data_IF_770363894228
#
_entry.id   IF_770363894228
#
_cell.length_a   1.000
_cell.length_b   1.000
_cell.length_c   1.000
_cell.angle_alpha   90.00
_cell.angle_beta   90.00
_cell.angle_gamma   90.00
#
_symmetry.space_group_name_H-M   'P 1'
#
loop_
_entity.id
_entity.type
_entity.pdbx_description
1 polymer ?
#
# COMPACT_ATOMS: atom_id res chain seq x y z
N UNK A 1 17.41 -9.82 -6.02
CA UNK A 1 18.05 -8.76 -7.73
C UNK A 1 17.01 -7.64 -7.19
N UNK A 2 17.73 -6.20 -7.24
CA UNK A 2 16.91 -5.21 -7.24
C UNK A 2 16.44 -5.04 -8.00
N UNK A 3 17.14 -5.80 -9.17
CA UNK A 3 16.27 -5.06 -10.59
C UNK A 3 15.38 -6.01 -11.18
N UNK A 4 15.26 -6.57 -10.18
CA UNK A 4 13.77 -7.67 -10.29
C UNK A 4 12.98 -7.01 -9.67
N UNK A 5 12.34 -5.91 -9.03
CA UNK A 5 11.89 -4.99 -8.10
C UNK A 5 11.72 -3.79 -8.85
N UNK A 6 11.04 -4.14 -10.45
CA UNK A 6 10.52 -3.11 -11.07
C UNK A 6 8.93 -2.25 -10.66
N UNK A 7 9.05 -1.28 -10.75
CA UNK A 7 7.71 -0.99 -9.96
C UNK A 7 6.49 -1.28 -10.61
N UNK A 8 6.39 -2.06 -11.73
CA UNK A 8 5.49 -2.57 -12.04
C UNK A 8 5.49 -3.97 -12.46
N UNK A 9 5.96 -4.77 -11.41
CA UNK A 9 6.12 -6.06 -10.71
C UNK A 9 4.84 -6.56 -10.17
N UNK A 10 4.45 -8.00 -11.04
CA UNK A 10 2.88 -8.27 -10.73
C UNK A 10 3.39 -9.59 -9.90
N UNK A 11 2.28 -10.09 -8.97
CA UNK A 11 2.43 -11.05 -8.10
C UNK A 11 0.77 -11.42 -7.82
N UNK A 12 0.48 -12.75 -7.75
CA UNK A 12 -0.81 -13.24 -7.62
C UNK A 12 -1.76 -12.81 -6.41
N UNK A 13 -1.33 -12.08 -5.56
CA UNK A 13 -1.84 -11.72 -4.64
C UNK A 13 -1.07 -10.99 -3.26
N UNK A 14 -1.48 -10.17 -2.60
CA UNK A 14 -0.89 -8.91 -1.38
C UNK A 14 -0.17 -10.51 -0.52
N UNK A 15 -0.60 -11.54 -0.54
CA UNK A 15 0.17 -12.60 -0.04
C UNK A 15 1.49 -13.38 -0.32
N UNK A 16 1.89 -12.69 -1.45
CA UNK A 16 2.82 -13.22 -2.48
C UNK A 16 3.43 -12.40 -2.28
N UNK A 17 3.48 -10.96 -2.13
CA UNK A 17 4.82 -9.89 -2.27
C UNK A 17 5.49 -10.40 -1.02
N UNK A 18 6.90 -10.34 -1.14
CA UNK A 18 8.26 -10.66 -0.19
C UNK A 18 8.55 -9.49 0.33
N UNK A 19 7.58 -9.49 1.43
CA UNK A 19 7.53 -7.83 2.19
C UNK A 19 9.28 -8.12 3.28
N UNK A 20 9.32 -8.96 3.37
CA UNK A 20 11.06 -9.06 3.56
C UNK A 20 12.12 -8.50 2.85
N UNK A 21 11.74 -9.09 1.75
CA UNK A 21 12.64 -8.56 0.66
C UNK A 21 12.67 -6.98 0.36
N UNK A 22 11.47 -6.23 0.62
CA UNK A 22 11.49 -5.12 0.55
C UNK A 22 11.94 -4.12 1.58
N UNK A 23 12.19 -4.73 2.90
CA UNK A 23 12.49 -4.34 4.00
C UNK A 23 13.87 -4.11 4.17
N UNK A 24 14.40 -5.15 3.44
CA UNK A 24 16.55 -5.31 2.97
C UNK A 24 16.55 -4.83 1.79
N UNK A 25 15.57 -4.18 0.81
CA UNK A 25 16.42 -3.31 0.10
C UNK A 25 16.04 -1.62 0.06
N UNK A 26 15.63 -1.75 1.92
CA UNK A 26 15.53 -0.14 2.07
C UNK A 26 14.12 0.44 1.96
N UNK A 27 13.28 -0.14 1.89
CA UNK A 27 11.57 0.62 1.85
C UNK A 27 11.40 0.39 3.27
N UNK A 28 10.28 1.69 3.75
CA UNK A 28 10.08 1.41 4.52
C UNK A 28 8.38 1.81 5.02
N UNK A 29 7.86 1.86 4.08
CA UNK A 29 6.37 2.25 4.03
C UNK A 29 5.77 1.75 3.20
N UNK A 30 4.23 1.56 3.26
CA UNK A 30 3.28 0.72 1.71
C UNK A 30 2.30 1.08 2.35
N UNK A 31 1.83 1.84 0.90
CA UNK A 31 0.70 2.28 0.51
C UNK A 31 -0.39 0.96 0.41
N UNK A 32 -1.41 0.79 0.85
CA UNK A 32 -2.32 -0.14 0.40
C UNK A 32 -3.52 0.36 -0.30
N UNK A 33 -4.08 -0.32 -1.36
CA UNK A 33 -5.49 0.22 -1.60
C UNK A 33 -6.14 -1.22 -0.91
N UNK A 34 -7.67 -0.76 -0.73
CA UNK A 34 -8.57 -1.70 -0.22
C UNK A 34 -9.46 -3.00 -1.01
N UNK A 35 -10.18 -1.92 -1.74
CA UNK A 35 -11.03 -2.96 -2.53
C UNK A 35 -10.22 -3.43 -3.45
N UNK A 36 -10.69 -4.75 -3.84
CA UNK A 36 -9.98 -5.55 -4.62
C UNK A 36 -8.34 -5.72 -4.89
N UNK A 37 -7.93 -5.03 -3.56
CA UNK A 37 -6.34 -5.62 -3.53
C UNK A 37 -6.57 -6.55 -2.08
N UNK A 38 -6.79 -6.07 -0.76
CA UNK A 38 -6.99 -7.11 0.31
C UNK A 38 -7.86 -7.80 0.28
N UNK A 39 -8.97 -7.06 -0.37
CA UNK A 39 -10.25 -8.00 -0.17
C UNK A 39 -11.21 -7.73 -1.47
N UNK A 40 -12.31 -8.45 -1.66
CA UNK A 40 -13.19 -7.79 -2.48
C UNK A 40 -13.79 -6.81 -2.24
N UNK A 41 -14.51 -6.06 -3.01
CA UNK A 41 -15.09 -4.76 -3.48
C UNK A 41 -15.95 -4.93 -1.94
N UNK A 42 -15.79 -3.80 -1.16
CA UNK A 42 -16.80 -3.80 -0.07
C UNK A 42 -16.57 -4.76 0.91
N UNK A 43 -15.59 -5.58 0.75
CA UNK A 43 -16.19 -6.59 1.99
C UNK A 43 -15.08 -5.83 2.97
N UNK A 44 -15.51 -6.59 4.38
CA UNK A 44 -14.52 -6.10 5.52
C UNK A 44 -13.08 -6.82 5.42
N UNK A 45 -12.75 -6.46 6.55
CA UNK A 45 -10.91 -7.02 6.62
C UNK A 45 -11.46 -8.73 6.90
N UNK A 46 -10.00 -9.60 6.96
CA UNK A 46 -9.98 -11.27 7.08
C UNK A 46 -9.09 -11.21 8.52
N UNK A 47 -9.44 -12.38 9.49
CA UNK A 47 -8.03 -12.49 9.95
C UNK A 47 -6.90 -13.07 9.11
N UNK A 48 -7.01 -13.21 7.80
CA UNK A 48 -5.49 -13.46 7.14
C UNK A 48 -4.70 -11.97 6.90
N UNK A 49 -5.98 -11.02 6.56
CA UNK A 49 -5.09 -9.97 6.16
C UNK A 49 -5.36 -9.61 7.95
N UNK A 50 -5.25 -9.38 8.48
CA UNK A 50 -5.31 -8.71 10.44
C UNK A 50 -3.58 -9.08 10.00
N UNK A 51 -3.82 -11.27 10.10
CA UNK A 51 -2.27 -11.46 10.10
C UNK A 51 -1.09 -10.69 9.26
N UNK A 52 -1.38 -10.34 8.22
CA UNK A 52 -0.70 -10.23 6.91
C UNK A 52 0.18 -8.94 7.59
N UNK A 53 -0.96 -7.66 8.24
CA UNK A 53 -0.35 -6.49 8.80
C UNK A 53 0.42 -6.22 9.91
N UNK A 54 0.04 -7.80 11.03
CA UNK A 54 0.58 -7.57 12.20
C UNK A 54 2.30 -8.29 11.42
N UNK A 55 2.62 -9.09 10.25
CA UNK A 55 3.80 -9.60 10.00
C UNK A 55 4.35 -8.67 9.59
N UNK A 56 3.82 -7.73 8.58
CA UNK A 56 4.14 -6.69 8.01
C UNK A 56 5.33 -5.15 8.83
N UNK A 57 4.31 -5.13 9.82
CA UNK A 57 4.74 -4.31 11.18
C UNK A 57 5.86 -4.87 11.76
N UNK A 58 5.56 -6.38 12.03
CA UNK A 58 7.09 -7.00 13.19
C UNK A 58 8.39 -6.82 12.09
N UNK A 59 8.20 -6.49 10.55
CA UNK A 59 9.21 -5.89 9.58
C UNK A 59 9.95 -4.46 10.32
N UNK A 60 9.48 -3.73 10.76
CA UNK A 60 9.57 -2.32 10.70
C UNK A 60 8.82 -1.39 9.48
N UNK A 61 7.63 -2.03 8.86
CA UNK A 61 7.40 -1.43 7.59
C UNK A 61 6.07 -0.80 8.17
N UNK A 62 5.99 0.47 7.66
CA UNK A 62 4.99 1.07 8.14
C UNK A 62 4.06 1.22 7.65
N UNK A 63 2.69 1.18 7.16
CA UNK A 63 1.34 0.74 6.30
C UNK A 63 0.42 2.13 6.36
N UNK A 64 -0.76 2.37 4.94
CA UNK A 64 -1.32 3.20 5.54
C UNK A 64 -2.46 3.07 4.15
N UNK A 65 -3.56 2.89 4.32
CA UNK A 65 -4.56 2.65 3.75
C UNK A 65 -4.74 4.09 2.59
N UNK A 66 -4.70 3.53 1.30
CA UNK A 66 -5.45 5.31 0.88
C UNK A 66 -6.30 4.56 -0.19
N UNK A 67 -7.46 4.96 -0.12
CA UNK A 67 -8.68 4.16 -0.41
C UNK A 67 -9.77 5.95 -1.12
N UNK A 68 -10.47 5.89 -2.16
CA UNK A 68 -11.72 6.53 -2.53
C UNK A 68 -12.61 6.59 -1.51
N UNK A 69 -12.74 5.64 -1.23
CA UNK A 69 -14.11 5.37 -0.36
C UNK A 69 -14.18 6.31 1.12
N UNK A 70 -15.13 6.51 1.39
CA UNK A 70 -15.31 6.74 2.79
C UNK A 70 -14.56 6.45 3.94
N UNK A 71 -14.56 7.56 5.21
CA UNK A 71 -14.00 7.22 6.51
C UNK A 71 -14.53 6.43 7.01
N UNK A 72 -15.94 6.16 6.97
CA UNK A 72 -17.07 4.93 7.49
C UNK A 72 -16.40 3.69 7.09
N UNK A 73 -16.20 3.69 6.02
CA UNK A 73 -15.61 2.11 5.54
C UNK A 73 -14.02 1.83 5.62
N UNK A 74 -13.28 3.07 5.99
CA UNK A 74 -12.11 2.12 5.65
C UNK A 74 -12.29 2.19 7.32
N UNK A 75 -12.73 2.62 8.04
CA UNK A 75 -12.84 2.74 9.61
C UNK A 75 -13.17 1.26 10.52
N UNK A 76 -14.08 1.19 9.90
CA UNK A 76 -14.54 -0.47 9.59
C UNK A 76 -13.85 -1.43 9.54
N UNK A 77 -13.06 -1.42 8.06
CA UNK A 77 -12.08 -2.51 7.73
C UNK A 77 -11.16 -2.57 8.72
N UNK A 78 -10.57 -0.99 9.01
CA UNK A 78 -9.17 -0.91 10.00
C UNK A 78 -9.41 -1.53 11.23
N UNK A 79 -10.52 -1.40 11.58
CA UNK A 79 -10.81 -2.07 13.19
C UNK A 79 -9.84 -3.19 13.88
N UNK A 80 -9.33 -3.81 13.37
CA UNK A 80 -8.37 -5.17 14.10
C UNK A 80 -6.99 -4.75 13.26
N UNK A 81 -6.83 -3.21 12.38
CA UNK A 81 -5.44 -3.54 11.98
C UNK A 81 -5.11 -2.31 12.85
N UNK A 82 -5.81 -1.15 12.44
CA UNK A 82 -5.32 0.14 13.15
C UNK A 82 -4.07 0.85 12.94
N UNK A 83 -4.54 0.74 11.65
CA UNK A 83 -2.75 1.63 11.05
C UNK A 83 -3.92 3.00 10.24
N UNK A 84 -2.45 3.54 9.54
CA UNK A 84 -2.93 5.12 9.44
C UNK A 84 -4.25 4.97 7.86
N UNK A 85 -4.60 5.96 7.80
CA UNK A 85 -5.59 5.83 6.34
C UNK A 85 -5.55 7.61 5.61
N UNK A 86 -5.75 7.34 4.47
CA UNK A 86 -6.62 8.61 4.06
C UNK A 86 -8.00 7.75 3.30
N UNK A 87 -9.23 8.73 3.64
CA UNK A 87 -9.85 8.57 2.54
C UNK A 87 -10.69 9.42 2.49
N UNK A 88 -11.35 8.90 0.99
CA UNK A 88 -11.50 10.15 -0.28
C UNK A 88 -10.44 10.60 -1.09
N UNK A 89 -9.72 9.64 -1.13
CA UNK A 89 -8.12 10.35 -1.24
C UNK A 89 -7.75 11.03 -2.64
N UNK A 90 -8.81 10.76 -3.29
CA UNK A 90 -8.64 11.20 -5.20
C UNK A 90 -7.62 10.50 -5.79
N UNK A 91 -7.66 9.55 -5.76
CA UNK A 91 -6.24 8.70 -6.95
C UNK A 91 -7.19 9.15 -7.95
N UNK A 92 -5.85 9.03 -9.14
CA UNK A 92 -4.38 8.96 -9.02
C UNK A 92 -4.00 10.15 -8.49
N UNK A 93 -4.30 11.50 -8.19
CA UNK A 93 -4.28 12.88 -7.98
C UNK A 93 -2.57 12.54 -7.38
N UNK A 94 -1.66 12.83 -7.65
CA UNK A 94 -0.20 12.53 -6.95
C UNK A 94 -0.22 13.43 -5.63
N UNK A 95 -1.10 14.49 -5.24
CA UNK A 95 -1.50 14.93 -3.95
C UNK A 95 -1.80 14.11 -3.13
N UNK A 96 -2.28 13.00 -3.10
CA UNK A 96 -2.74 11.62 -2.39
C UNK A 96 -1.74 11.15 -1.86
N UNK A 97 -0.84 11.15 -2.72
CA UNK A 97 0.46 10.31 -2.37
C UNK A 97 1.43 10.46 -1.71
N UNK A 98 1.44 11.96 -1.90
CA UNK A 98 2.11 13.28 -1.14
C UNK A 98 2.13 13.27 0.10
N UNK A 99 0.45 13.07 0.26
CA UNK A 99 0.05 13.20 1.64
C UNK A 99 0.49 12.03 2.18
N UNK A 100 0.32 11.15 1.95
CA UNK A 100 0.32 9.80 2.49
C UNK A 100 1.65 9.48 2.85
N UNK A 101 2.89 10.38 2.23
CA UNK A 101 4.37 9.97 2.67
C UNK A 101 4.35 10.85 3.47
N UNK A 102 4.14 11.93 3.52
CA UNK A 102 4.10 12.54 4.91
C UNK A 102 3.37 12.21 5.91
N UNK A 103 2.47 11.73 5.99
CA UNK A 103 1.63 10.92 7.12
C UNK A 103 2.80 10.15 7.17
N UNK A 104 3.38 9.29 6.55
CA UNK A 104 4.12 8.07 7.26
C UNK A 104 5.70 8.45 8.12
N UNK A 105 5.70 10.19 7.66
CA UNK A 105 7.07 10.55 7.87
C UNK A 105 8.42 10.15 6.75
N UNK A 106 7.95 9.76 6.04
CA UNK A 106 9.01 8.87 4.87
C UNK A 106 9.18 9.80 3.60
N UNK A 107 10.37 9.85 3.28
CA UNK A 107 10.75 10.21 1.72
C UNK A 107 9.66 9.11 0.32
N UNK A 108 9.20 9.35 -0.73
CA UNK A 108 8.87 8.53 -1.28
C UNK A 108 9.34 7.78 -2.16
N UNK A 109 10.71 7.66 -1.81
CA UNK A 109 11.90 6.77 -2.59
C UNK A 109 11.89 5.22 -1.63
N UNK A 110 11.49 5.72 -0.31
CA UNK A 110 11.26 4.63 1.06
C UNK A 110 9.61 3.85 0.61
N UNK A 111 8.90 4.31 0.16
CA UNK A 111 7.39 3.82 -0.14
C UNK A 111 6.86 2.89 -1.14
N UNK A 112 6.47 2.09 -1.04
CA UNK A 112 5.82 1.11 -1.82
C UNK A 112 4.37 1.71 -2.04
N UNK A 113 3.74 1.56 -3.32
CA UNK A 113 1.93 1.55 -3.36
C UNK A 113 2.17 0.30 -3.41
N UNK A 114 0.60 -0.61 -3.20
CA UNK A 114 0.42 -2.21 -3.71
C UNK A 114 -1.61 -1.74 -4.04
N UNK A 115 -1.96 -2.00 -5.17
CA UNK A 115 -2.81 -1.58 -5.80
C UNK A 115 -3.41 -3.05 -6.60
N UNK A 116 -4.36 -3.05 -6.94
CA UNK A 116 -5.10 -4.83 -7.49
C UNK A 116 -4.51 -4.08 -9.15
N UNK A 117 -4.68 -3.43 -9.75
CA UNK A 117 -5.07 -3.54 -11.33
C UNK A 117 -3.72 -2.94 -11.35
N UNK A 118 -3.06 -1.64 -12.03
CA UNK A 118 -2.17 -1.39 -12.48
C UNK A 118 -1.13 -1.11 -11.55
N UNK A 119 -0.04 -2.00 -11.82
CA UNK A 119 1.26 -1.38 -11.20
C UNK A 119 1.69 -0.15 -12.36
N UNK A 120 1.91 1.21 -11.25
CA UNK A 120 2.68 2.05 -11.65
C UNK A 120 3.81 2.84 -11.44
N UNK A 121 4.60 3.31 -11.79
CA UNK A 121 5.63 4.31 -11.22
C UNK A 121 5.22 5.07 -10.67
N UNK A 122 4.78 5.28 -9.69
CA UNK A 122 3.93 7.04 -9.44
C UNK A 122 4.68 8.25 -9.68
N UNK A 123 6.20 7.77 -9.30
CA UNK A 123 7.25 9.01 -9.24
C UNK A 123 7.11 9.51 -11.09
N UNK A 124 7.31 8.21 -11.68
CA UNK A 124 7.32 8.65 -13.06
C UNK A 124 5.77 9.35 -14.15
N UNK A 125 5.21 8.68 -13.12
CA UNK A 125 3.71 9.37 -14.22
C UNK A 125 3.25 10.34 -13.29
N UNK A 126 3.43 10.67 -11.93
CA UNK A 126 2.33 11.72 -11.20
C UNK A 126 3.76 12.65 -10.63
N UNK A 127 4.84 12.65 -10.93
CA UNK A 127 5.90 13.20 -9.51
C UNK A 127 5.56 12.93 -8.05
N UNK A 128 4.95 11.80 -7.68
CA UNK A 128 4.43 11.86 -6.45
C UNK A 128 5.86 10.78 -5.83
N UNK A 129 6.49 9.99 -6.49
CA UNK A 129 7.81 9.60 -5.89
C UNK A 129 7.27 7.78 -5.64
N UNK A 130 6.62 7.75 -4.96
CA UNK A 130 6.31 6.10 -4.29
C UNK A 130 6.54 5.39 -5.63
N UNK A 131 7.18 4.29 -5.22
CA UNK A 131 7.20 2.88 -6.38
C UNK A 131 6.18 2.17 -6.29
N UNK A 132 5.22 1.72 -6.87
CA UNK A 132 4.23 0.84 -7.16
C UNK A 132 4.55 -0.43 -7.05
N UNK A 133 3.67 -1.35 -6.50
CA UNK A 133 3.65 -3.03 -6.85
C UNK A 133 2.30 -3.12 -6.88
N UNK A 134 2.18 -4.07 -8.10
CA UNK A 134 0.83 -3.91 -8.43
C UNK A 134 0.69 -5.68 -8.31
N UNK A 135 -0.21 -6.54 -8.23
CA UNK A 135 -0.44 -8.33 -8.59
C UNK A 135 -2.02 -8.18 -9.39
N UNK A 136 -1.84 -9.07 -10.26
CA UNK A 136 -2.85 -9.74 -10.93
C UNK A 136 -4.08 -10.33 -10.49
#
# INVERSE_FOLDING_TARGET
MLERWYPTAHVPSVFAIDYEKLAALGYKGILFDIDNTLVHHGDDSTPEVDALFRHIHSLGLKTLLLSDNSAARIERFNRNIRTLFIAEAGKPDPAAYRRACAMLGLPPEQVVCVGDQLFRDIRGANRAGPVSYTHL
#
